data_IF_392760748217
#
_entry.id   IF_392760748217
#
_cell.length_a   1.000
_cell.length_b   1.000
_cell.length_c   1.000
_cell.angle_alpha   90.00
_cell.angle_beta   90.00
_cell.angle_gamma   90.00
#
_symmetry.space_group_name_H-M   'P 1'
#
loop_
_entity.id
_entity.type
_entity.pdbx_description
1 polymer ?
#
# COMPACT_ATOMS: atom_id res chain seq x y z
N UNK A 1 20.31 -63.86 27.38
CA UNK A 1 19.46 -63.96 26.11
C UNK A 1 18.67 -64.42 25.54
N UNK A 2 17.41 -63.96 25.03
CA UNK A 2 15.95 -64.83 24.26
C UNK A 2 16.33 -64.32 22.93
N UNK A 3 16.39 -65.79 22.31
CA UNK A 3 16.11 -65.87 21.32
C UNK A 3 15.24 -66.15 20.85
N UNK A 4 14.05 -65.59 19.48
CA UNK A 4 12.64 -66.02 18.79
C UNK A 4 12.46 -66.89 17.89
N UNK A 5 11.97 -67.25 17.80
CA UNK A 5 12.17 -68.38 16.50
C UNK A 5 11.37 -67.88 14.99
N UNK A 6 12.74 -67.90 13.79
CA UNK A 6 12.45 -67.62 12.54
C UNK A 6 11.01 -68.56 11.70
N UNK A 7 10.25 -68.00 11.48
CA UNK A 7 8.80 -68.53 10.28
C UNK A 7 9.44 -68.79 8.92
N UNK A 8 9.84 -69.80 8.59
CA UNK A 8 10.06 -70.14 7.32
C UNK A 8 8.81 -70.73 7.18
N UNK A 9 7.98 -70.27 5.83
CA UNK A 9 6.57 -70.91 5.14
C UNK A 9 6.80 -71.03 3.89
N UNK A 10 6.59 -72.63 3.44
CA UNK A 10 7.17 -73.04 2.24
C UNK A 10 5.98 -73.34 1.35
N UNK A 11 6.82 -73.81 0.02
CA UNK A 11 5.96 -73.74 -1.07
C UNK A 11 5.59 -75.07 -1.25
N UNK A 12 4.35 -75.29 -1.91
CA UNK A 12 3.47 -76.69 -2.79
C UNK A 12 2.39 -75.71 -3.20
N UNK A 13 1.62 -76.67 -3.95
CA UNK A 13 1.95 -77.10 -5.29
C UNK A 13 0.84 -76.50 -6.14
N UNK A 14 0.42 -77.12 -7.45
CA UNK A 14 0.66 -77.74 -8.40
C UNK A 14 0.21 -77.51 -9.76
N UNK A 15 0.84 -78.21 -10.64
CA UNK A 15 -0.13 -77.97 -12.12
C UNK A 15 -0.99 -79.04 -12.30
N UNK A 16 -2.08 -79.10 -13.57
CA UNK A 16 -2.05 -79.63 -14.41
C UNK A 16 -3.03 -78.98 -15.55
N UNK A 17 -3.53 -79.30 -16.78
CA UNK A 17 -3.11 -79.03 -17.74
C UNK A 17 -3.35 -78.67 -18.91
N UNK A 18 -3.07 -77.85 -20.16
CA UNK A 18 -3.43 -78.64 -22.10
C UNK A 18 -5.00 -77.90 -22.84
N UNK A 19 -5.22 -77.94 -23.79
CA UNK A 19 -4.78 -77.56 -25.12
C UNK A 19 -4.66 -76.85 -26.46
N UNK A 20 -3.80 -77.03 -26.85
CA UNK A 20 -4.24 -76.38 -28.41
C UNK A 20 -4.27 -74.81 -28.38
N UNK A 21 -4.15 -74.07 -29.57
CA UNK A 21 -3.42 -74.23 -31.14
C UNK A 21 -2.57 -72.98 -31.67
N UNK A 22 -1.09 -73.08 -32.37
CA UNK A 22 -0.70 -71.86 -32.51
C UNK A 22 -0.74 -70.94 -33.65
N UNK A 23 -0.17 -70.11 -33.50
CA UNK A 23 -0.16 -68.76 -34.45
C UNK A 23 1.36 -68.08 -34.16
N UNK A 24 2.26 -68.48 -34.81
CA UNK A 24 3.22 -67.57 -35.32
C UNK A 24 3.04 -66.55 -35.62
N UNK A 25 3.74 -64.78 -34.79
CA UNK A 25 4.87 -64.14 -35.71
C UNK A 25 4.96 -62.81 -34.48
N UNK A 26 6.30 -62.15 -34.88
CA UNK A 26 7.42 -61.35 -34.76
C UNK A 26 7.31 -61.47 -33.16
N UNK A 27 8.63 -61.25 -32.77
CA UNK A 27 9.16 -60.61 -31.66
C UNK A 27 8.82 -58.87 -31.28
N UNK A 28 8.26 -58.46 -30.60
CA UNK A 28 9.17 -56.92 -30.49
C UNK A 28 10.56 -57.41 -29.67
N UNK A 29 11.31 -56.29 -30.38
CA UNK A 29 12.65 -56.43 -29.92
C UNK A 29 12.16 -55.65 -28.50
N UNK A 30 13.44 -56.20 -27.10
CA UNK A 30 13.53 -55.41 -26.10
C UNK A 30 13.91 -54.03 -26.20
N UNK A 31 13.51 -53.29 -26.51
CA UNK A 31 13.97 -51.37 -26.18
C UNK A 31 13.82 -51.57 -24.77
N UNK A 32 14.92 -51.34 -24.27
CA UNK A 32 15.14 -51.01 -22.76
C UNK A 32 15.30 -49.79 -22.96
N UNK A 33 14.11 -49.14 -22.79
CA UNK A 33 14.20 -47.61 -23.06
C UNK A 33 14.39 -47.33 -21.20
N UNK A 34 15.42 -47.35 -20.67
CA UNK A 34 16.01 -47.38 -19.42
C UNK A 34 15.16 -45.43 -18.89
N UNK A 35 13.75 -45.70 -19.34
CA UNK A 35 13.04 -44.22 -18.95
C UNK A 35 13.37 -44.46 -16.91
N UNK A 36 14.47 -44.53 -16.37
CA UNK A 36 14.55 -44.18 -15.15
C UNK A 36 13.43 -43.06 -15.07
N UNK A 37 12.17 -43.43 -14.47
CA UNK A 37 11.81 -42.22 -13.85
C UNK A 37 12.16 -41.41 -12.59
N UNK A 38 12.56 -40.98 -13.11
CA UNK A 38 13.27 -39.59 -12.30
C UNK A 38 11.85 -39.67 -11.30
N UNK A 39 11.82 -39.53 -10.27
CA UNK A 39 10.86 -39.57 -9.35
C UNK A 39 10.81 -38.65 -9.10
N UNK A 40 10.59 -36.71 -9.81
CA UNK A 40 10.72 -35.62 -9.76
C UNK A 40 9.97 -35.23 -8.25
N UNK A 41 11.25 -34.84 -7.61
CA UNK A 41 10.82 -34.81 -5.96
C UNK A 41 9.22 -33.60 -6.04
N UNK A 42 8.62 -34.09 -5.82
CA UNK A 42 7.21 -33.67 -6.33
C UNK A 42 7.54 -32.44 -4.54
N UNK A 43 6.95 -31.09 -4.80
CA UNK A 43 7.13 -29.88 -4.46
C UNK A 43 6.33 -30.15 -3.19
N UNK A 44 5.28 -30.34 -3.60
CA UNK A 44 4.20 -30.90 -2.03
C UNK A 44 4.73 -32.21 -1.09
N UNK A 45 5.76 -33.26 -1.20
CA UNK A 45 5.96 -34.01 -0.72
C UNK A 45 7.21 -33.41 0.31
N UNK A 46 7.68 -32.24 0.41
CA UNK A 46 8.79 -31.68 1.11
C UNK A 46 8.23 -31.60 2.25
N UNK A 47 8.93 -31.63 3.28
CA UNK A 47 8.38 -30.94 5.16
C UNK A 47 8.18 -29.17 4.37
N UNK A 48 7.42 -28.45 5.64
CA UNK A 48 6.69 -27.52 5.43
C UNK A 48 7.95 -26.69 5.61
N UNK A 49 8.89 -26.91 6.55
CA UNK A 49 9.71 -25.81 7.01
C UNK A 49 10.36 -25.75 5.35
N UNK A 50 10.85 -26.62 4.90
CA UNK A 50 11.64 -26.55 3.66
C UNK A 50 11.30 -25.85 2.70
N UNK A 51 9.59 -25.67 2.72
CA UNK A 51 8.63 -25.15 1.47
C UNK A 51 8.37 -23.46 1.57
N UNK A 52 8.60 -23.38 2.69
CA UNK A 52 8.98 -21.93 3.47
C UNK A 52 10.14 -21.39 3.10
N UNK A 53 11.12 -21.95 3.49
CA UNK A 53 12.81 -21.78 2.55
C UNK A 53 12.47 -21.50 1.39
N UNK A 54 11.74 -22.58 0.76
CA UNK A 54 11.89 -22.29 -1.01
C UNK A 54 11.15 -20.93 -1.51
N UNK A 55 10.24 -20.76 -0.65
CA UNK A 55 9.19 -19.77 -0.95
C UNK A 55 9.61 -18.57 -0.85
N UNK A 56 10.22 -18.22 0.29
CA UNK A 56 11.26 -17.29 0.97
C UNK A 56 12.12 -17.19 0.05
N UNK A 57 12.76 -17.97 -0.55
CA UNK A 57 14.24 -17.66 -1.26
C UNK A 57 14.17 -17.46 -2.51
N UNK A 58 12.54 -18.13 -3.25
CA UNK A 58 12.43 -17.80 -4.17
C UNK A 58 11.55 -16.23 -4.76
N UNK A 59 11.61 -15.26 -3.72
CA UNK A 59 10.54 -14.57 -3.81
C UNK A 59 8.86 -14.54 -4.99
N UNK A 60 8.74 -16.11 -5.34
CA UNK A 60 8.14 -16.25 -6.04
C UNK A 60 6.51 -15.76 -5.45
N UNK A 61 5.67 -14.88 -5.33
CA UNK A 61 4.44 -14.77 -5.13
C UNK A 61 3.43 -15.26 -5.37
N UNK A 62 3.86 -15.99 -7.06
CA UNK A 62 2.79 -17.04 -7.39
C UNK A 62 3.01 -18.10 -7.08
N UNK A 63 4.14 -19.11 -6.09
CA UNK A 63 4.39 -20.41 -5.75
C UNK A 63 2.63 -20.79 -5.11
N UNK A 64 2.16 -19.86 -3.96
CA UNK A 64 1.37 -20.95 -3.23
C UNK A 64 -0.31 -20.78 -4.29
N UNK A 65 -0.26 -20.01 -5.42
CA UNK A 65 -1.47 -20.15 -6.12
C UNK A 65 -1.33 -21.64 -7.63
N UNK A 66 -0.13 -22.59 -7.83
CA UNK A 66 0.33 -22.99 -8.21
C UNK A 66 -0.66 -24.56 -8.01
N UNK A 67 -0.88 -24.59 -6.40
CA UNK A 67 -1.62 -25.74 -5.81
C UNK A 67 -2.34 -25.27 -4.52
N UNK A 68 -3.58 -25.77 -4.27
CA UNK A 68 -3.91 -25.51 -3.06
C UNK A 68 -3.56 -26.17 -2.19
N UNK A 69 -3.18 -27.20 -1.70
CA UNK A 69 -1.84 -27.54 -0.95
C UNK A 69 -1.06 -26.87 -0.58
N UNK A 70 -0.23 -26.11 -1.67
CA UNK A 70 0.77 -25.16 -1.57
C UNK A 70 0.66 -24.16 -0.72
N UNK A 71 -1.08 -24.04 -1.32
CA UNK A 71 -1.25 -22.42 -0.85
C UNK A 71 -1.98 -22.27 0.66
N UNK A 72 -2.20 -23.98 1.42
CA UNK A 72 -2.77 -24.13 2.33
C UNK A 72 -1.39 -24.24 3.55
N UNK A 73 -0.28 -24.62 3.09
CA UNK A 73 0.78 -24.30 3.50
C UNK A 73 2.03 -23.22 3.73
N UNK A 74 1.91 -22.60 2.90
CA UNK A 74 2.76 -21.41 2.23
C UNK A 74 1.63 -20.15 3.12
N UNK A 75 0.26 -20.23 3.57
CA UNK A 75 -0.42 -19.29 3.88
C UNK A 75 -0.01 -18.99 5.50
N UNK A 76 1.22 -19.70 6.55
CA UNK A 76 1.11 -19.67 7.57
C UNK A 76 1.17 -17.82 7.30
N UNK A 77 1.60 -17.93 9.02
CA UNK A 77 1.75 -16.61 9.38
C UNK A 77 3.22 -16.29 9.46
N UNK A 78 3.97 -17.69 9.90
CA UNK A 78 5.59 -17.51 9.36
C UNK A 78 6.22 -17.47 8.12
N UNK A 79 5.66 -17.98 7.12
CA UNK A 79 5.76 -17.45 6.28
C UNK A 79 5.49 -16.25 5.40
N UNK A 80 4.59 -15.54 5.94
CA UNK A 80 4.21 -14.15 5.28
C UNK A 80 5.06 -13.05 6.12
N UNK A 81 5.35 -13.24 7.35
CA UNK A 81 6.58 -12.44 8.47
C UNK A 81 7.83 -12.66 7.52
N UNK A 82 8.28 -14.36 7.35
CA UNK A 82 10.09 -14.13 6.55
C UNK A 82 9.57 -13.70 4.86
N UNK A 83 8.88 -14.13 4.25
CA UNK A 83 8.85 -13.02 3.14
C UNK A 83 8.44 -11.12 3.24
N UNK A 84 7.93 -10.75 4.05
CA UNK A 84 7.75 -9.77 4.13
C UNK A 84 9.39 -9.04 4.70
N UNK A 85 9.94 -9.94 5.91
CA UNK A 85 11.37 -9.32 6.47
C UNK A 85 12.66 -9.43 5.01
N UNK A 86 11.99 -10.48 4.24
CA UNK A 86 12.71 -10.97 2.80
C UNK A 86 12.65 -9.56 1.85
N UNK A 87 11.61 -8.84 1.52
CA UNK A 87 11.23 -7.88 0.88
C UNK A 87 11.78 -6.06 1.68
N UNK A 88 11.14 -6.30 3.08
CA UNK A 88 11.82 -5.29 3.76
C UNK A 88 13.14 -4.91 4.66
N UNK A 89 13.51 -6.29 4.53
CA UNK A 89 14.78 -6.07 6.00
C UNK A 89 15.68 -5.61 5.44
N UNK A 90 16.18 -5.37 4.11
CA UNK A 90 17.42 -4.28 3.78
C UNK A 90 17.11 -2.89 4.04
N UNK A 91 15.59 -2.72 3.38
CA UNK A 91 15.82 -1.28 3.75
C UNK A 91 15.71 -1.02 5.22
N UNK A 92 15.21 -2.04 5.77
CA UNK A 92 14.90 -1.65 7.29
C UNK A 92 16.78 -1.84 8.64
N UNK A 93 17.34 -2.46 7.82
CA UNK A 93 18.45 -2.89 8.33
C UNK A 93 19.71 -1.71 8.33
N UNK A 94 19.15 -0.60 7.02
CA UNK A 94 20.04 0.20 6.50
C UNK A 94 19.27 1.73 7.63
N UNK A 95 18.22 1.91 7.30
CA UNK A 95 17.58 3.15 7.91
C UNK A 95 16.88 3.30 9.47
N UNK A 96 16.59 1.67 9.96
CA UNK A 96 15.85 1.77 11.52
C UNK A 96 16.03 2.39 12.28
N UNK A 97 15.16 3.36 12.47
CA UNK A 97 15.93 4.67 13.65
C UNK A 97 16.53 5.81 13.42
N UNK A 98 17.21 5.69 11.58
CA UNK A 98 17.63 7.04 11.16
C UNK A 98 16.48 8.05 10.71
N UNK A 99 16.52 9.21 10.76
CA UNK A 99 16.03 10.44 9.92
C UNK A 99 15.99 10.47 8.88
N UNK A 100 14.84 10.90 7.57
CA UNK A 100 15.31 10.83 6.61
C UNK A 100 16.71 12.10 6.25
N UNK A 101 16.15 13.02 7.04
CA UNK A 101 17.11 14.12 7.43
C UNK A 101 18.18 14.33 7.65
N UNK A 102 18.70 13.04 8.12
CA UNK A 102 20.34 12.15 8.37
C UNK A 102 20.53 11.35 7.56
N UNK A 103 19.74 11.19 6.44
CA UNK A 103 20.05 10.29 5.44
C UNK A 103 20.56 11.28 3.94
N UNK A 104 19.55 12.49 4.29
CA UNK A 104 19.37 13.47 3.09
C UNK A 104 20.60 14.74 2.88
N UNK A 105 22.24 13.99 2.84
CA UNK A 105 23.50 14.40 2.66
C UNK A 105 23.51 15.13 1.54
N UNK A 106 22.73 15.43 0.68
CA UNK A 106 22.78 16.44 -0.67
C UNK A 106 21.75 16.62 -1.16
N UNK A 107 21.11 17.44 -1.94
CA UNK A 107 19.87 17.67 -2.43
C UNK A 107 19.48 16.67 -3.70
N UNK A 108 18.19 15.95 -4.23
CA UNK A 108 17.59 15.16 -4.78
C UNK A 108 18.69 13.84 -4.66
N UNK A 109 18.40 13.39 -2.97
CA UNK A 109 18.89 12.39 -2.53
C UNK A 109 17.96 11.52 -2.78
N UNK A 110 16.80 11.61 -2.98
CA UNK A 110 15.73 10.69 -3.45
C UNK A 110 15.28 10.23 -4.45
N UNK A 111 16.14 10.68 -5.57
CA UNK A 111 16.35 10.23 -6.88
C UNK A 111 17.49 9.35 -7.13
N UNK A 112 18.27 9.56 -6.51
CA UNK A 112 19.70 8.79 -6.58
C UNK A 112 18.86 7.02 -6.09
N UNK A 113 18.55 6.78 -7.24
CA UNK A 113 18.44 5.19 -7.19
C UNK A 113 19.28 4.24 -7.09
N UNK A 114 20.63 4.03 -7.64
CA UNK A 114 21.51 3.44 -6.90
C UNK A 114 22.00 3.52 -6.03
N UNK A 115 21.50 4.43 -4.46
CA UNK A 115 22.37 4.98 -3.19
C UNK A 115 21.26 3.94 -2.09
N UNK A 116 20.18 4.26 -2.83
CA UNK A 116 18.60 3.68 -1.58
C UNK A 116 18.38 2.07 -1.85
N UNK A 117 18.78 1.68 -0.32
CA UNK A 117 19.03 -0.26 -0.40
C UNK A 117 17.49 -0.13 -0.16
N UNK A 118 17.22 -1.49 -1.36
CA UNK A 118 15.66 -1.80 -1.15
C UNK A 118 15.64 -2.86 -2.53
N UNK A 119 14.25 -3.35 -2.40
CA UNK A 119 13.90 -4.00 -3.32
C UNK A 119 12.20 -3.37 -3.54
N UNK A 120 12.28 -1.93 -4.38
CA UNK A 120 10.76 -1.54 -4.09
C UNK A 120 10.11 -2.56 -5.30
N UNK A 121 10.60 -3.10 -6.01
CA UNK A 121 9.29 -4.10 -7.23
C UNK A 121 8.86 -5.23 -6.25
N UNK A 122 9.76 -5.75 -5.34
CA UNK A 122 9.45 -6.46 -4.56
C UNK A 122 8.72 -6.29 -3.31
N UNK A 123 8.58 -4.96 -2.67
CA UNK A 123 8.23 -4.58 -1.42
C UNK A 123 6.83 -4.05 -2.07
N UNK A 124 6.58 -3.94 -3.05
CA UNK A 124 5.74 -2.96 -3.87
C UNK A 124 4.40 -4.59 -4.16
N UNK A 125 5.14 -5.68 -4.38
CA UNK A 125 4.63 -7.01 -4.88
C UNK A 125 3.92 -7.80 -3.76
N UNK A 126 4.92 -7.24 -2.19
CA UNK A 126 4.27 -7.79 -1.45
C UNK A 126 2.52 -7.39 -0.75
N UNK A 127 3.71 -5.64 -0.81
CA UNK A 127 1.90 -4.66 -0.74
C UNK A 127 1.00 -4.89 -1.64
N UNK A 128 0.68 -5.26 -2.75
CA UNK A 128 -0.52 -5.91 -3.59
C UNK A 128 -0.86 -7.04 -3.07
N UNK A 129 -0.50 -7.76 -1.93
CA UNK A 129 -1.19 -9.06 -1.90
C UNK A 129 -2.36 -9.28 -1.01
N UNK A 130 -3.56 -10.05 -0.90
CA UNK A 130 -4.54 -9.15 0.13
C UNK A 130 -4.72 -9.36 1.40
N UNK A 131 -3.36 -10.51 2.03
CA UNK A 131 -3.17 -11.13 3.46
C UNK A 131 -2.09 -9.42 4.17
N UNK A 132 -1.66 -8.75 3.26
CA UNK A 132 -0.49 -7.57 3.43
C UNK A 132 -1.13 -6.68 4.09
N UNK A 133 -1.99 -6.88 5.36
CA UNK A 133 -2.03 -5.34 5.88
C UNK A 133 -1.28 -4.34 6.78
N UNK A 134 -2.12 -3.48 7.32
CA UNK A 134 -1.28 -2.63 8.88
C UNK A 134 -0.97 -3.46 9.40
N UNK A 135 -1.84 -4.56 10.03
CA UNK A 135 -1.43 -5.62 11.23
C UNK A 135 -0.26 -6.56 11.16
N UNK A 136 -0.33 -6.78 10.07
CA UNK A 136 1.07 -7.95 8.94
C UNK A 136 2.02 -7.32 9.07
N UNK A 137 2.22 -5.91 8.61
CA UNK A 137 3.00 -5.36 8.38
C UNK A 137 3.79 -4.84 9.45
N UNK A 138 3.63 -4.19 10.68
CA UNK A 138 3.91 -3.33 11.65
C UNK A 138 3.92 -4.85 12.65
N UNK A 139 3.75 -5.99 12.61
CA UNK A 139 3.99 -7.60 13.64
C UNK A 139 5.20 -7.65 12.88
N UNK A 140 5.32 -8.10 11.19
CA UNK A 140 7.13 -8.36 11.01
C UNK A 140 8.11 -6.99 11.49
N UNK A 141 7.77 -6.06 11.22
CA UNK A 141 8.58 -5.29 11.26
C UNK A 141 9.02 -5.56 12.75
N UNK A 142 8.24 -5.58 14.27
CA UNK A 142 8.62 -6.07 15.47
C UNK A 142 9.22 -7.04 15.66
N UNK A 143 9.14 -8.46 14.51
CA UNK A 143 9.70 -9.68 14.61
C UNK A 143 10.72 -9.53 14.25
N UNK A 144 11.01 -8.61 13.06
CA UNK A 144 12.21 -8.79 12.32
C UNK A 144 13.03 -7.75 13.47
N UNK A 145 12.48 -6.42 14.00
CA UNK A 145 13.53 -5.41 15.11
C UNK A 145 13.73 -6.59 16.36
N UNK A 146 12.80 -6.99 16.54
CA UNK A 146 13.85 -8.35 17.96
C UNK A 146 14.51 -9.44 17.51
N UNK A 147 14.98 -9.65 15.99
CA UNK A 147 15.83 -10.83 15.65
C UNK A 147 17.09 -9.65 15.46
N UNK A 148 17.04 -8.37 14.84
CA UNK A 148 18.17 -7.71 13.96
C UNK A 148 18.48 -6.27 14.61
N UNK A 149 17.90 -5.73 15.22
CA UNK A 149 17.73 -4.28 16.20
C UNK A 149 17.92 -4.83 17.44
N UNK A 150 18.83 -5.51 17.87
CA UNK A 150 19.32 -5.13 19.24
C UNK A 150 20.21 -4.93 19.84
N UNK A 151 19.84 -3.86 20.24
CA UNK A 151 20.51 -2.53 21.31
C UNK A 151 20.61 -1.53 20.39
N UNK A 152 19.81 -1.84 19.16
CA UNK A 152 19.64 -0.06 18.18
C UNK A 152 18.43 0.81 19.32
N UNK A 153 18.37 1.62 19.72
CA UNK A 153 17.05 2.73 19.43
C UNK A 153 16.81 3.06 18.60
N UNK A 154 15.48 2.88 18.08
CA UNK A 154 14.75 3.60 16.98
C UNK A 154 14.39 5.30 16.94
N UNK A 155 14.14 6.02 18.05
CA UNK A 155 14.32 7.42 18.13
C UNK A 155 14.95 7.44 19.57
N UNK A 156 15.33 8.26 19.73
CA UNK A 156 16.19 9.09 20.45
C UNK A 156 15.80 10.58 20.73
N UNK A 157 14.51 10.96 21.77
CA UNK A 157 14.11 12.35 21.98
C UNK A 157 15.52 13.42 22.41
N UNK A 158 15.62 14.45 21.16
CA UNK A 158 16.72 15.52 21.40
C UNK A 158 16.35 15.92 23.65
N UNK A 159 17.30 15.77 23.87
CA UNK A 159 17.36 16.74 25.07
C UNK A 159 16.19 16.37 26.16
N UNK A 160 15.82 15.22 25.77
CA UNK A 160 14.55 14.75 27.03
C UNK A 160 15.74 13.19 27.79
N UNK A 161 15.97 12.93 28.66
CA UNK A 161 16.75 12.11 29.37
C UNK A 161 16.40 10.58 28.74
N UNK A 162 17.51 10.05 28.47
CA UNK A 162 17.27 8.62 27.74
C UNK A 162 16.44 8.12 27.53
N UNK A 163 14.89 8.75 27.29
CA UNK A 163 13.82 8.09 26.50
C UNK A 163 13.72 7.81 24.85
N UNK A 164 14.55 6.57 24.79
CA UNK A 164 14.45 5.64 23.83
C UNK A 164 12.55 5.40 23.40
N UNK A 165 12.27 4.93 22.12
CA UNK A 165 11.29 5.28 22.08
C UNK A 165 11.38 3.55 21.14
N UNK A 166 10.20 2.38 21.08
CA UNK A 166 10.06 1.53 20.30
C UNK A 166 9.68 1.93 18.86
N UNK A 167 9.65 1.03 17.62
CA UNK A 167 9.39 1.61 16.23
C UNK A 167 7.47 2.08 16.35
N UNK A 168 7.00 0.45 17.26
CA UNK A 168 5.20 1.03 17.59
C UNK A 168 4.83 2.33 18.19
N UNK A 169 5.81 2.46 19.22
CA UNK A 169 5.56 3.55 20.46
C UNK A 169 5.67 4.85 19.15
N UNK A 170 6.82 5.38 18.74
CA UNK A 170 7.39 6.40 17.79
C UNK A 170 5.84 6.07 16.63
N UNK A 171 5.61 5.17 16.03
CA UNK A 171 4.24 5.55 15.12
C UNK A 171 3.18 5.63 15.88
N UNK A 172 3.07 5.27 16.86
CA UNK A 172 1.33 5.75 17.70
C UNK A 172 1.57 7.06 18.04
N UNK A 173 2.99 7.68 18.59
CA UNK A 173 2.99 9.00 18.55
C UNK A 173 2.89 9.85 17.44
N UNK A 174 3.24 9.37 16.17
CA UNK A 174 3.02 10.18 15.47
C UNK A 174 2.01 10.48 14.58
N UNK A 175 1.00 9.10 14.82
CA UNK A 175 -0.04 8.89 14.38
C UNK A 175 -0.89 9.65 15.13
N UNK A 176 -0.87 9.60 16.41
CA UNK A 176 -1.48 10.49 17.11
C UNK A 176 -1.05 12.14 17.17
N UNK A 177 0.14 12.56 16.48
CA UNK A 177 0.63 13.82 16.39
C UNK A 177 -0.48 14.15 14.71
N UNK A 178 -0.39 13.24 14.24
CA UNK A 178 -1.01 13.49 12.97
C UNK A 178 -2.82 13.90 13.00
N UNK A 179 -3.05 12.79 13.76
CA UNK A 179 -4.48 13.26 14.39
C UNK A 179 -4.62 14.15 14.91
N UNK A 180 -4.17 14.84 16.01
CA UNK A 180 -4.23 16.40 16.82
C UNK A 180 -3.27 17.66 15.75
N UNK A 181 -2.67 17.05 15.20
CA UNK A 181 -1.98 18.46 14.25
C UNK A 181 -2.64 19.00 13.19
N UNK A 182 -3.97 18.10 12.53
CA UNK A 182 -5.17 18.31 11.65
C UNK A 182 -5.62 19.57 12.73
N UNK A 183 -5.95 20.64 11.72
CA UNK A 183 -6.20 21.83 12.69
C UNK A 183 -7.57 21.70 13.34
N UNK A 184 -7.76 21.92 14.70
CA UNK A 184 -8.83 21.77 15.33
C UNK A 184 -9.62 22.63 15.14
N UNK A 185 -11.15 22.53 15.06
CA UNK A 185 -12.40 23.61 14.48
C UNK A 185 -11.91 24.38 14.75
N UNK A 186 -11.85 25.35 15.45
CA UNK A 186 -11.21 26.94 16.12
C UNK A 186 -10.33 27.61 14.97
N UNK A 187 -9.66 27.00 14.72
CA UNK A 187 -8.16 27.42 13.85
C UNK A 187 -8.78 28.07 12.28
N UNK A 188 -9.66 27.32 11.88
CA UNK A 188 -10.12 27.85 10.50
C UNK A 188 -10.05 29.23 9.89
N UNK A 189 -10.34 30.05 10.40
CA UNK A 189 -10.79 31.65 10.74
C UNK A 189 -9.19 32.44 9.74
N UNK A 190 -8.74 31.80 9.18
CA UNK A 190 -7.62 32.93 8.83
C UNK A 190 -6.87 31.41 7.53
N UNK A 191 -7.56 31.27 6.37
CA UNK A 191 -7.23 29.96 5.75
C UNK A 191 -5.85 30.40 4.89
N UNK A 192 -5.31 31.84 4.88
CA UNK A 192 -3.84 31.49 3.95
C UNK A 192 -2.80 31.79 5.00
N UNK A 193 -3.08 31.73 6.36
CA UNK A 193 -1.62 31.58 6.91
C UNK A 193 -1.34 30.05 7.73
N UNK A 194 -2.28 29.09 7.36
CA UNK A 194 -2.19 27.86 7.74
C UNK A 194 -1.69 26.58 7.43
N UNK A 195 -2.03 27.01 5.87
CA UNK A 195 -1.30 26.09 4.62
C UNK A 195 0.36 25.52 4.75
N UNK A 196 0.89 26.74 4.28
CA UNK A 196 2.69 27.16 4.81
C UNK A 196 2.87 26.51 5.75
N UNK A 197 2.87 26.27 7.16
CA UNK A 197 2.49 26.00 8.51
C UNK A 197 2.78 24.46 8.52
N UNK A 198 1.50 24.09 8.41
CA UNK A 198 0.86 22.85 8.40
C UNK A 198 1.40 21.51 7.24
N UNK A 199 1.42 21.95 6.04
CA UNK A 199 2.92 21.40 5.59
C UNK A 199 4.09 21.59 5.97
N UNK A 200 4.74 22.03 6.30
CA UNK A 200 6.04 21.73 6.60
C UNK A 200 6.02 21.32 8.57
N UNK A 201 4.64 21.32 8.91
CA UNK A 201 4.89 20.39 9.97
C UNK A 201 4.29 18.66 9.55
N UNK A 202 3.51 18.53 8.38
CA UNK A 202 3.49 17.25 8.23
C UNK A 202 4.14 16.92 7.54
N UNK A 203 5.28 17.54 6.69
CA UNK A 203 6.67 17.19 6.28
C UNK A 203 7.59 16.67 7.07
N UNK A 204 7.61 17.72 8.29
CA UNK A 204 8.89 17.00 9.61
C UNK A 204 7.85 15.53 9.77
N UNK A 205 6.98 15.40 10.33
CA UNK A 205 5.94 14.53 11.12
C UNK A 205 6.52 13.31 10.07
N UNK A 206 6.28 13.32 8.59
CA UNK A 206 6.53 12.03 7.47
C UNK A 206 7.03 12.17 6.68
N UNK A 207 7.75 13.00 6.89
CA UNK A 207 9.01 12.89 5.37
C UNK A 207 10.45 12.50 6.37
N UNK A 208 10.11 12.23 7.22
CA UNK A 208 11.53 11.70 8.38
C UNK A 208 11.74 10.35 9.03
N UNK A 209 11.25 9.24 8.11
CA UNK A 209 11.47 7.70 8.21
C UNK A 209 11.66 7.18 7.46
N UNK A 210 12.39 6.32 6.74
CA UNK A 210 13.04 5.56 5.65
C UNK A 210 12.49 3.76 5.89
N UNK A 211 10.79 3.50 6.46
CA UNK A 211 10.93 1.86 6.50
C UNK A 211 10.42 1.45 5.24
N UNK A 212 10.52 1.91 4.30
CA UNK A 212 10.00 1.73 3.09
C UNK A 212 10.53 2.98 1.71
N UNK A 213 11.03 1.55 0.77
CA UNK A 213 11.90 2.17 -0.49
C UNK A 213 10.82 3.28 -1.44
N UNK A 214 11.47 4.52 -1.10
CA UNK A 214 10.30 5.72 -2.10
C UNK A 214 9.96 5.51 -3.09
N UNK A 215 10.60 4.55 -4.44
CA UNK A 215 9.99 3.93 -5.32
C UNK A 215 9.13 2.78 -4.73
N UNK A 216 8.63 2.31 -3.60
CA UNK A 216 7.45 1.19 -3.56
C UNK A 216 6.23 1.74 -4.14
N UNK A 217 5.37 1.26 -4.41
CA UNK A 217 4.27 1.49 -5.28
C UNK A 217 3.02 1.53 -3.77
N UNK A 218 2.13 2.48 -3.40
CA UNK A 218 1.39 2.02 -2.56
C UNK A 218 0.00 1.45 -3.33
N UNK A 219 -0.55 0.61 -2.67
CA UNK A 219 -1.16 -0.17 -2.97
C UNK A 219 -2.68 0.63 -3.52
N UNK A 220 -2.91 0.50 -4.91
CA UNK A 220 -3.94 0.86 -5.50
C UNK A 220 -5.42 1.04 -4.35
N UNK A 221 -5.86 0.29 -3.68
CA UNK A 221 -6.80 -0.16 -2.99
C UNK A 221 -6.70 0.92 -1.28
N UNK A 222 -5.49 1.51 -1.09
CA UNK A 222 -5.39 2.52 -0.03
C UNK A 222 -5.85 3.84 -0.97
N UNK A 223 -5.63 4.03 -2.40
CA UNK A 223 -5.57 4.96 -2.94
C UNK A 223 -7.06 5.18 -3.32
N UNK A 224 -7.75 4.16 -3.14
CA UNK A 224 -9.36 4.10 -3.55
C UNK A 224 -10.29 3.73 -2.90
N UNK A 225 -11.09 4.11 -2.74
CA UNK A 225 -12.32 3.62 -2.26
C UNK A 225 -12.85 2.58 -2.59
N UNK A 226 -13.61 1.42 -1.70
CA UNK A 226 -14.41 2.33 -0.68
C UNK A 226 -13.85 2.65 0.57
N UNK A 227 -14.39 3.66 1.27
CA UNK A 227 -13.51 3.70 2.71
C UNK A 227 -14.62 3.92 3.72
N UNK A 228 -16.02 3.20 3.46
CA UNK A 228 -17.06 2.34 4.11
C UNK A 228 -17.68 1.46 3.56
N UNK A 229 -17.93 0.88 4.69
CA UNK A 229 -18.70 -0.50 3.98
C UNK A 229 -20.44 -0.31 3.67
N UNK A 230 -21.22 -1.59 3.59
CA UNK A 230 -22.56 -1.09 3.04
C UNK A 230 -23.69 -0.96 4.40
N UNK A 231 -23.33 -1.33 5.43
CA UNK A 231 -23.63 -0.44 6.77
C UNK A 231 -23.13 0.51 7.08
N UNK A 232 -22.66 1.25 6.60
CA UNK A 232 -22.47 2.78 6.78
C UNK A 232 -21.21 2.65 7.98
N UNK A 233 -20.52 1.56 7.98
CA UNK A 233 -19.24 1.52 9.05
C UNK A 233 -17.89 2.56 8.69
N UNK A 234 -17.42 3.01 8.70
CA UNK A 234 -15.63 3.88 8.36
C UNK A 234 -14.69 2.91 9.00
N UNK A 235 -14.97 1.61 9.55
CA UNK A 235 -13.89 1.05 10.57
C UNK A 235 -12.91 0.19 9.18
N UNK A 236 -13.10 -0.20 7.93
CA UNK A 236 -12.56 -0.07 6.74
C UNK A 236 -11.95 1.05 6.39
N UNK A 237 -12.31 2.28 6.23
CA UNK A 237 -11.57 3.28 6.21
C UNK A 237 -10.44 3.75 6.88
N UNK A 238 -10.72 3.80 8.38
CA UNK A 238 -9.88 3.72 9.50
C UNK A 238 -8.38 3.11 8.87
N UNK A 239 -9.08 1.68 9.00
CA UNK A 239 -7.51 0.63 8.87
C UNK A 239 -7.09 0.80 7.68
N UNK A 240 -7.86 1.49 6.14
CA UNK A 240 -6.84 1.87 5.19
C UNK A 240 -6.21 2.99 5.26
N UNK A 241 -6.83 4.09 5.92
CA UNK A 241 -5.84 5.40 6.38
C UNK A 241 -4.53 5.08 6.81
N UNK A 242 -4.81 4.06 8.45
CA UNK A 242 -3.57 3.72 9.30
C UNK A 242 -2.37 2.87 8.36
N UNK A 243 -2.98 2.46 7.76
CA UNK A 243 -1.64 1.45 6.44
C UNK A 243 -1.39 2.64 5.14
N UNK A 244 -2.19 3.18 4.88
CA UNK A 244 -1.37 4.37 3.93
C UNK A 244 -0.67 5.99 4.57
N UNK A 245 -1.05 6.21 5.98
CA UNK A 245 0.01 6.52 6.94
C UNK A 245 0.93 5.90 7.17
N UNK A 246 1.24 4.36 7.23
CA UNK A 246 2.28 3.87 7.57
C UNK A 246 3.37 3.80 6.48
N UNK A 247 2.74 3.73 5.20
CA UNK A 247 3.39 4.15 3.87
C UNK A 247 3.85 5.35 3.83
N UNK A 248 3.37 6.20 3.62
CA UNK A 248 3.61 7.92 3.54
C UNK A 248 4.77 7.90 4.26
N UNK A 249 4.33 8.02 5.44
CA UNK A 249 5.44 8.20 6.58
C UNK A 249 7.13 7.04 6.75
N UNK A 250 6.58 6.57 6.07
CA UNK A 250 7.69 5.29 5.38
C UNK A 250 8.70 5.85 4.71
N UNK A 251 8.45 6.21 3.88
CA UNK A 251 8.73 7.46 2.81
C UNK A 251 8.24 6.92 1.04
N UNK A 252 7.18 6.09 1.42
CA UNK A 252 6.55 5.52 0.26
C UNK A 252 6.05 6.76 -0.83
N UNK A 253 5.98 7.40 -2.24
CA UNK A 253 6.00 8.38 -2.80
C UNK A 253 4.64 7.56 -3.92
N UNK A 254 3.97 8.40 -4.39
CA UNK A 254 2.75 7.85 -5.64
C UNK A 254 4.39 7.88 -6.93
N UNK A 255 3.93 6.75 -7.35
CA UNK A 255 4.80 6.15 -8.90
C UNK A 255 3.87 6.65 -10.14
N UNK A 256 4.97 7.40 -11.58
CA UNK A 256 4.00 7.54 -12.39
C UNK A 256 3.49 6.66 -12.95
N UNK A 257 3.60 5.49 -12.72
CA UNK A 257 2.24 4.47 -13.00
C UNK A 257 0.80 4.61 -12.02
N UNK A 258 0.86 4.63 -11.35
CA UNK A 258 -0.15 5.37 -10.54
C UNK A 258 -1.48 6.38 -11.30
N UNK A 259 -2.26 5.62 -12.19
CA UNK A 259 -3.06 6.25 -13.08
C UNK A 259 -4.26 7.65 -11.85
N UNK A 260 -4.10 8.93 -12.57
CA UNK A 260 -5.39 9.66 -12.17
C UNK A 260 -6.38 9.17 -11.86
N UNK A 261 -7.35 8.22 -12.29
CA UNK A 261 -8.51 7.32 -12.53
C UNK A 261 -8.06 6.83 -10.69
N UNK A 262 -7.55 6.02 -10.51
CA UNK A 262 -7.67 5.65 -8.75
C UNK A 262 -7.14 6.70 -8.39
N UNK A 263 -6.82 7.91 -8.11
CA UNK A 263 -6.21 9.12 -7.53
C UNK A 263 -7.84 10.11 -7.51
N UNK A 264 -8.68 9.61 -8.97
CA UNK A 264 -10.11 10.33 -8.70
C UNK A 264 -11.16 9.52 -8.04
N UNK A 265 -10.91 8.30 -8.13
CA UNK A 265 -11.77 7.09 -7.58
C UNK A 265 -11.64 7.28 -5.62
N UNK A 266 -10.26 7.42 -5.46
CA UNK A 266 -9.73 7.82 -4.02
C UNK A 266 -10.85 8.96 -3.25
N UNK A 267 -10.39 10.71 -4.47
CA UNK A 267 -11.39 11.39 -3.92
C UNK A 267 -12.54 11.80 -4.01
N UNK A 268 -13.00 11.01 -5.12
CA UNK A 268 -14.60 10.83 -4.85
C UNK A 268 -15.27 10.35 -3.87
N UNK A 269 -14.57 9.15 -3.57
CA UNK A 269 -14.83 8.33 -2.53
C UNK A 269 -14.86 9.23 -0.89
N UNK A 270 -13.64 9.65 -0.97
CA UNK A 270 -13.79 10.77 0.22
C UNK A 270 -15.08 12.11 0.74
N UNK A 271 -15.13 12.34 -0.57
CA UNK A 271 -15.76 13.07 -0.96
C UNK A 271 -17.28 12.73 -0.62
N UNK A 272 -17.78 11.50 -1.12
CA UNK A 272 -18.58 10.51 -0.49
C UNK A 272 -19.01 10.59 1.08
N UNK A 273 -18.40 10.47 1.66
CA UNK A 273 -18.08 10.11 2.91
C UNK A 273 -18.56 11.53 3.67
N UNK A 274 -17.90 12.89 3.39
CA UNK A 274 -18.80 13.95 3.31
C UNK A 274 -19.97 13.83 3.25
N UNK A 275 -20.39 14.28 2.37
CA UNK A 275 -21.48 14.32 1.40
C UNK A 275 -22.90 13.07 1.84
N UNK A 276 -22.46 12.00 2.43
CA UNK A 276 -23.15 10.54 2.78
C UNK A 276 -23.28 10.73 4.43
N UNK A 277 -22.96 12.11 5.22
CA UNK A 277 -23.09 12.39 6.31
C UNK A 277 -24.28 13.00 6.74
N UNK A 278 -24.77 13.85 5.53
CA UNK A 278 -26.36 14.03 5.72
C UNK A 278 -27.64 12.86 5.83
N UNK A 279 -27.58 11.33 6.68
CA UNK A 279 -28.72 11.13 5.73
C UNK A 279 -28.97 10.10 7.85
N UNK A 280 -29.58 9.43 7.84
CA UNK A 280 -30.03 8.76 9.05
C UNK A 280 -28.73 8.44 10.26
N UNK A 281 -27.69 8.68 9.98
CA UNK A 281 -26.46 8.44 10.74
C UNK A 281 -26.20 8.78 12.36
N UNK A 282 -25.93 8.30 12.99
CA UNK A 282 -25.47 9.23 14.36
C UNK A 282 -24.79 9.84 14.43
N UNK A 283 -24.79 11.30 15.28
CA UNK A 283 -23.83 12.15 15.38
C UNK A 283 -22.15 11.41 15.69
N UNK A 284 -22.02 10.59 16.31
CA UNK A 284 -20.66 9.61 16.29
C UNK A 284 -20.53 9.55 14.84
N UNK A 285 -21.39 9.08 14.42
CA UNK A 285 -20.50 7.99 12.66
C UNK A 285 -20.74 9.56 11.63
N UNK A 286 -21.45 10.46 11.98
CA UNK A 286 -20.95 12.38 11.18
C UNK A 286 -19.52 12.19 11.89
N UNK A 287 -19.21 12.70 12.55
CA UNK A 287 -17.94 12.61 13.42
C UNK A 287 -16.90 11.73 12.65
N UNK A 288 -16.82 10.56 13.29
CA UNK A 288 -15.72 9.38 12.45
C UNK A 288 -15.50 9.44 10.79
N UNK A 289 -16.79 9.86 10.43
CA UNK A 289 -16.48 10.28 8.63
C UNK A 289 -15.91 11.52 8.69
N UNK A 290 -16.09 12.83 8.27
CA UNK A 290 -15.53 13.97 8.58
C UNK A 290 -14.24 13.41 9.38
N UNK A 291 -13.38 12.90 10.12
CA UNK A 291 -12.21 13.27 11.26
C UNK A 291 -11.09 12.37 9.62
N UNK A 292 -11.94 11.08 9.33
CA UNK A 292 -11.30 10.25 8.57
C UNK A 292 -11.33 11.01 7.08
N UNK A 293 -12.10 11.64 6.48
CA UNK A 293 -12.24 12.96 5.46
C UNK A 293 -10.82 13.23 5.43
N UNK A 294 -11.01 14.16 7.00
CA UNK A 294 -9.90 15.15 6.46
C UNK A 294 -8.30 14.46 6.62
N UNK A 295 -8.28 13.38 7.27
CA UNK A 295 -6.89 12.70 7.51
C UNK A 295 -6.90 12.05 5.93
N UNK A 296 -7.43 11.40 5.00
CA UNK A 296 -7.07 11.33 3.59
C UNK A 296 -6.87 12.37 3.01
N UNK A 297 -7.64 13.31 3.13
CA UNK A 297 -7.46 14.52 1.87
C UNK A 297 -5.59 14.80 2.38
N UNK A 298 -5.66 14.87 3.83
CA UNK A 298 -4.26 15.53 4.18
C UNK A 298 -2.83 14.62 3.48
N UNK A 299 -3.34 13.14 3.97
CA UNK A 299 -2.52 12.47 3.19
C UNK A 299 -2.10 12.54 1.88
N UNK A 300 -3.46 12.83 1.02
CA UNK A 300 -3.39 12.79 -0.31
C UNK A 300 -2.98 14.11 -0.93
N UNK A 301 -2.76 14.96 -0.23
CA UNK A 301 -1.89 16.40 -0.38
C UNK A 301 -0.48 16.43 0.01
N UNK A 302 -0.55 15.66 0.68
CA UNK A 302 1.38 15.13 1.22
C UNK A 302 1.77 14.55 -0.12
N UNK A 303 1.17 13.56 -0.77
CA UNK A 303 1.25 12.92 -1.64
C UNK A 303 1.58 13.37 -2.73
N UNK A 304 0.89 14.63 -3.27
CA UNK A 304 0.93 15.60 -3.80
C UNK A 304 0.00 14.91 -4.91
N UNK A 305 -1.30 14.59 -4.54
CA UNK A 305 -2.14 14.23 -5.68
C UNK A 305 -3.16 15.08 -6.20
N UNK A 306 -3.03 16.65 -5.33
CA UNK A 306 -3.36 17.43 -6.16
C UNK A 306 -2.85 18.44 -7.10
N UNK A 307 -1.08 17.99 -7.58
CA UNK A 307 -0.32 19.13 -8.03
C UNK A 307 -0.13 17.26 -9.35
N UNK A 308 -0.42 16.61 -8.95
CA UNK A 308 -0.10 15.22 -10.32
C UNK A 308 -0.99 15.87 -11.99
N UNK A 309 -0.94 15.36 -12.81
CA UNK A 309 -1.55 15.98 -13.76
C UNK A 309 -2.70 15.02 -14.12
N UNK A 310 -4.04 16.06 -13.76
CA UNK A 310 -4.88 15.57 -14.05
C UNK A 310 -5.41 15.97 -15.51
N UNK A 311 -6.10 15.16 -16.40
CA UNK A 311 -6.32 15.58 -17.21
C UNK A 311 -7.73 16.47 -17.41
N UNK A 312 -7.54 17.30 -18.17
CA UNK A 312 -8.22 18.50 -19.02
C UNK A 312 -9.92 17.97 -18.58
N UNK A 313 -10.27 16.95 -18.96
CA UNK A 313 -11.71 16.33 -18.78
C UNK A 313 -12.55 16.09 -17.55
N UNK A 314 -11.22 15.81 -16.74
CA UNK A 314 -11.71 14.67 -15.86
C UNK A 314 -12.46 15.31 -14.17
N UNK A 315 -12.57 16.88 -14.45
CA UNK A 315 -13.46 17.90 -13.84
C UNK A 315 -14.92 17.87 -14.38
N UNK A 316 -15.12 17.17 -15.53
CA UNK A 316 -16.60 17.38 -15.82
C UNK A 316 -17.12 16.06 -16.16
N UNK A 317 -18.00 15.49 -15.28
CA UNK A 317 -18.79 14.65 -15.23
C UNK A 317 -19.12 13.96 -13.69
N UNK A 318 -20.07 13.39 -12.70
CA UNK A 318 -21.32 13.75 -13.71
C UNK A 318 -21.76 14.30 -12.12
N UNK A 319 -23.36 14.63 -12.14
CA UNK A 319 -24.02 15.11 -11.32
C UNK A 319 -23.98 16.02 -10.11
N UNK A 320 -22.30 16.25 -10.32
CA UNK A 320 -22.18 17.67 -9.24
C UNK A 320 -22.59 18.77 -9.26
N UNK A 321 -23.70 19.85 -9.11
CA UNK A 321 -24.49 20.16 -9.38
C UNK A 321 -23.65 22.09 -10.00
N UNK A 322 -23.37 22.38 -10.70
CA UNK A 322 -22.81 23.76 -11.35
C UNK A 322 -23.15 24.69 -10.70
N UNK A 323 -24.03 24.74 -9.50
CA UNK A 323 -24.45 26.29 -8.77
C UNK A 323 -23.63 25.57 -7.72
N UNK A 324 -23.20 24.75 -7.48
CA UNK A 324 -21.97 25.02 -5.58
C UNK A 324 -20.64 25.46 -6.15
N UNK A 325 -20.18 25.60 -7.38
CA UNK A 325 -19.04 26.42 -7.31
C UNK A 325 -19.04 27.49 -8.21
N UNK A 326 -20.17 28.40 -7.84
CA UNK A 326 -20.40 29.64 -8.94
C UNK A 326 -21.43 30.56 -7.76
N UNK A 327 -20.61 31.28 -6.63
CA UNK A 327 -22.07 32.34 -6.09
C UNK A 327 -21.49 33.39 -7.05
N UNK A 328 -22.07 33.82 -7.74
CA UNK A 328 -22.89 35.44 -8.04
C UNK A 328 -22.03 36.15 -8.61
N UNK A 329 -22.28 36.13 -10.11
CA UNK A 329 -21.95 37.36 -11.24
C UNK A 329 -23.11 37.09 -11.71
N UNK A 330 -24.43 37.93 -11.14
CA UNK A 330 -25.49 38.89 -11.68
C UNK A 330 -25.13 40.37 -11.06
N UNK A 331 -24.34 41.03 -12.41
CA UNK A 331 -24.87 42.40 -12.47
C UNK A 331 -24.88 43.02 -13.92
N UNK A 332 -25.58 43.24 -14.48
CA UNK A 332 -25.79 43.37 -16.10
C UNK A 332 -26.05 44.69 -15.91
N UNK A 333 -25.01 45.38 -16.94
CA UNK A 333 -25.07 46.46 -16.99
C UNK A 333 -24.07 47.13 -18.52
N UNK A 334 -25.11 47.43 -19.51
CA UNK A 334 -24.54 47.97 -20.61
C UNK A 334 -23.44 49.02 -20.86
N UNK A 335 -22.80 48.81 -22.08
CA UNK A 335 -21.51 50.36 -22.15
C UNK A 335 -21.03 50.37 -24.01
N UNK A 336 -21.56 50.91 -24.43
CA UNK A 336 -21.27 50.61 -26.25
C UNK A 336 -19.81 51.24 -26.03
N UNK A 337 -19.85 50.48 -26.96
CA UNK A 337 -17.89 51.29 -28.25
C UNK A 337 -16.81 52.01 -27.46
N UNK A 338 -15.84 51.46 -28.12
CA UNK A 338 -14.75 52.09 -28.95
C UNK A 338 -13.60 50.95 -29.47
N UNK A 339 -13.55 50.73 -30.76
CA UNK A 339 -12.09 50.56 -31.07
C UNK A 339 -10.84 51.08 -30.38
N UNK A 340 -9.60 50.47 -30.14
CA UNK A 340 -8.39 50.70 -30.81
C UNK A 340 -7.61 49.09 -31.01
N UNK A 341 -6.96 49.12 -31.68
CA UNK A 341 -6.06 47.60 -31.43
C UNK A 341 -4.59 47.76 -30.83
N UNK A 342 -4.56 47.35 -30.59
CA UNK A 342 -2.56 46.75 -30.49
C UNK A 342 -2.51 45.05 -30.16
N UNK A 343 -1.97 44.18 -30.95
CA UNK A 343 -1.24 43.25 -30.64
C UNK A 343 -0.17 43.05 -29.92
N UNK A 344 0.08 42.65 -28.76
CA UNK A 344 0.63 42.11 -28.18
C UNK A 344 0.75 40.94 -27.91
N UNK A 345 0.90 39.65 -28.19
CA UNK A 345 0.59 38.30 -28.45
C UNK A 345 2.10 37.66 -26.96
N UNK A 346 1.08 37.87 -25.93
CA UNK A 346 1.48 36.95 -24.53
C UNK A 346 1.23 35.55 -25.08
N UNK A 347 2.20 35.38 -25.28
CA UNK A 347 1.97 33.31 -25.29
C UNK A 347 1.64 33.25 -23.82
N UNK A 348 0.27 33.20 -23.68
CA UNK A 348 -0.18 32.24 -22.27
C UNK A 348 0.38 30.97 -22.14
N UNK A 349 1.43 30.42 -20.99
CA UNK A 349 1.76 29.36 -20.73
C UNK A 349 0.44 28.34 -20.46
N UNK A 350 -0.15 27.27 -21.21
CA UNK A 350 -1.08 26.01 -20.97
C UNK A 350 -1.15 25.60 -19.64
N UNK A 351 -0.42 25.84 -19.04
CA UNK A 351 -0.21 25.27 -17.46
C UNK A 351 -1.04 26.35 -17.02
N UNK A 352 -1.12 27.40 -16.72
CA UNK A 352 -1.69 28.24 -14.96
C UNK A 352 -3.06 28.17 -14.79
N UNK A 353 -3.96 27.24 -15.99
CA UNK A 353 -5.64 27.36 -15.67
C UNK A 353 -5.54 25.98 -14.81
N UNK A 354 -4.66 25.16 -15.35
CA UNK A 354 -4.91 24.08 -14.27
C UNK A 354 -4.90 24.09 -12.81
N UNK A 355 -3.34 24.27 -12.74
CA UNK A 355 -2.98 24.49 -11.20
C UNK A 355 -4.50 25.46 -10.25
N UNK A 356 -4.99 26.49 -11.17
CA UNK A 356 -5.67 27.44 -10.65
C UNK A 356 -7.17 26.82 -10.70
N UNK A 357 -7.63 25.10 -11.07
CA UNK A 357 -8.90 24.74 -11.06
C UNK A 357 -8.48 23.99 -10.01
N UNK A 358 -7.62 23.07 -9.44
CA UNK A 358 -7.18 22.12 -8.62
C UNK A 358 -6.90 22.80 -7.38
N UNK A 359 -6.52 24.19 -7.08
CA UNK A 359 -6.41 24.67 -6.01
C UNK A 359 -7.79 25.32 -5.71
N UNK A 360 -8.88 25.82 -6.89
CA UNK A 360 -10.13 26.02 -6.27
C UNK A 360 -11.16 24.61 -5.92
N UNK A 361 -10.32 23.59 -6.39
CA UNK A 361 -11.37 22.21 -5.85
C UNK A 361 -10.51 21.98 -4.54
N UNK A 362 -9.72 22.14 -4.18
CA UNK A 362 -8.98 21.89 -2.84
C UNK A 362 -9.30 23.24 -2.15
N UNK A 363 -9.62 24.00 -2.27
CA UNK A 363 -10.23 25.12 -1.30
C UNK A 363 -11.44 25.07 -1.04
N UNK A 364 -11.86 24.49 -1.99
CA UNK A 364 -13.84 24.30 -2.03
C UNK A 364 -14.05 23.40 -1.22
N UNK A 365 -13.87 22.56 -1.47
CA UNK A 365 -13.55 21.03 -0.65
C UNK A 365 -12.72 21.59 0.76
N UNK A 366 -12.36 21.95 0.99
CA UNK A 366 -11.87 22.51 2.83
C UNK A 366 -12.93 23.81 2.98
N UNK A 367 -13.40 24.65 2.10
CA UNK A 367 -14.70 25.23 2.79
C UNK A 367 -16.21 24.27 2.89
N UNK A 368 -16.08 23.46 1.95
CA UNK A 368 -17.47 22.68 2.80
C UNK A 368 -17.43 21.38 3.96
N UNK A 369 -15.80 21.54 3.93
CA UNK A 369 -15.14 20.62 5.28
C UNK A 369 -15.96 21.98 6.34
N UNK A 370 -15.29 23.12 5.94
CA UNK A 370 -15.77 23.92 7.12
C UNK A 370 -16.96 24.54 7.29
N UNK A 371 -18.16 25.01 6.02
CA UNK A 371 -19.15 25.10 6.43
C UNK A 371 -19.80 23.73 6.66
N UNK A 372 -19.80 22.70 6.69
CA UNK A 372 -20.24 21.42 7.32
C UNK A 372 -20.05 21.32 8.75
N UNK A 373 -18.74 22.25 9.74
CA UNK A 373 -18.41 21.97 10.59
C UNK A 373 -19.05 22.90 11.39
#
# INVERSE_FOLDING_TARGET
MKLTPIRVRGRRGQHKPTNTAPSKTKQPIMTDDGQGRRDRLQLHKLPQEILEVIFVASRNLSLPLVNSDLYNRLSSPSAKYQLVSAAFGLTWDTYYGLDAISVASYNEWWADEARIIGDPAFQSAILRCSWANFTMMITSLEVWTRQHARGRAYFTIPGAEERTMTMPDKFIFDFKKFEHGLPSRDRFRNPNVLLLDQEAYLYALLGSHMEVHPRTQIPDNLLSGPFESEDGSVDIGEAKMRFLFWLVRGGACLQAEQNWEVLQGGVRAIVKLITGAGGEATLINVQRRFALATQLFSLYNLLGVFEAHWPDYSLVGDGVDQSMMNPGSSNNTGGTLHRDGTCRSRQNAPGSSKISRMKKCRLHILSTLELQR
#
